data_IF_991203081562
#
_entry.id   IF_991203081562
#
_cell.length_a   1.000
_cell.length_b   1.000
_cell.length_c   1.000
_cell.angle_alpha   90.00
_cell.angle_beta   90.00
_cell.angle_gamma   90.00
#
_symmetry.space_group_name_H-M   'P 1'
#
loop_
_entity.id
_entity.type
_entity.pdbx_description
1 polymer ?
#
# COMPACT_ATOMS: atom_id res chain seq x y z
N UNK A 1 29.55 -19.54 -16.90
CA UNK A 1 28.82 -18.17 -16.77
C UNK A 1 27.23 -18.54 -17.24
N UNK A 2 26.42 -19.03 -16.66
CA UNK A 2 24.78 -19.24 -16.55
C UNK A 2 24.13 -18.11 -16.57
N UNK A 3 23.38 -17.72 -17.85
CA UNK A 3 22.84 -16.55 -18.46
C UNK A 3 21.73 -16.56 -17.21
N UNK A 4 21.43 -15.31 -16.69
CA UNK A 4 20.36 -15.16 -15.78
C UNK A 4 18.83 -15.82 -16.19
N UNK A 5 18.89 -16.33 -17.26
CA UNK A 5 17.40 -16.67 -18.51
C UNK A 5 17.66 -17.84 -18.04
N UNK A 6 18.63 -18.49 -17.93
CA UNK A 6 18.85 -20.16 -17.80
C UNK A 6 18.51 -20.60 -16.30
N UNK A 7 18.85 -19.49 -15.34
CA UNK A 7 18.05 -19.96 -14.01
C UNK A 7 16.49 -19.97 -14.01
N UNK A 8 15.90 -19.53 -14.94
CA UNK A 8 14.65 -19.33 -14.54
C UNK A 8 14.06 -20.47 -15.20
N UNK A 9 14.39 -20.69 -16.25
CA UNK A 9 13.92 -21.70 -17.36
C UNK A 9 13.94 -23.53 -16.50
N UNK A 10 14.41 -23.72 -15.15
CA UNK A 10 14.57 -24.87 -14.74
C UNK A 10 13.32 -25.33 -13.69
N UNK A 11 13.04 -23.98 -13.05
CA UNK A 11 11.81 -24.01 -12.47
C UNK A 11 10.29 -24.49 -12.85
N UNK A 12 10.01 -25.94 -12.72
CA UNK A 12 8.63 -26.17 -12.52
C UNK A 12 7.51 -25.74 -11.64
N UNK A 13 6.55 -25.74 -12.18
CA UNK A 13 5.51 -24.96 -11.65
C UNK A 13 5.24 -25.53 -10.33
N UNK A 14 5.45 -24.34 -9.84
CA UNK A 14 5.52 -24.88 -8.49
C UNK A 14 4.27 -23.36 -7.61
N UNK A 15 3.24 -24.51 -6.80
CA UNK A 15 2.04 -24.17 -6.57
C UNK A 15 2.82 -23.47 -5.12
N UNK A 16 2.50 -22.23 -4.88
CA UNK A 16 3.14 -21.74 -3.54
C UNK A 16 2.23 -21.86 -2.43
N UNK A 17 2.26 -23.02 -1.19
CA UNK A 17 1.77 -23.40 -0.71
C UNK A 17 2.51 -22.34 0.74
N UNK A 18 2.07 -21.64 1.44
CA UNK A 18 2.07 -20.67 2.05
C UNK A 18 2.03 -21.97 3.75
N UNK A 19 2.88 -21.95 4.84
CA UNK A 19 2.56 -22.14 5.91
C UNK A 19 1.37 -23.11 6.41
N UNK A 20 0.44 -22.59 5.40
CA UNK A 20 -1.12 -23.13 5.60
C UNK A 20 -1.84 -23.05 4.27
N UNK A 21 -0.73 -23.12 2.78
CA UNK A 21 -1.08 -23.88 1.42
C UNK A 21 -1.98 -22.49 1.45
N UNK A 22 -1.98 -21.08 1.98
CA UNK A 22 -3.40 -19.95 1.50
C UNK A 22 -2.36 -19.00 1.36
N UNK A 23 -1.16 -18.65 1.52
CA UNK A 23 -0.93 -16.84 1.23
C UNK A 23 -0.67 -16.33 0.62
N UNK A 24 -0.26 -16.54 -0.71
CA UNK A 24 0.07 -15.38 -2.02
C UNK A 24 -1.52 -15.54 -2.26
N UNK A 25 -2.20 -16.34 -2.70
CA UNK A 25 -3.84 -16.47 -3.51
C UNK A 25 -4.37 -15.62 -2.93
N UNK A 26 -4.96 -15.60 -1.59
CA UNK A 26 -5.51 -14.21 -0.65
C UNK A 26 -4.88 -12.65 -0.66
N UNK A 27 -3.61 -12.57 -1.04
CA UNK A 27 -2.76 -12.11 -1.01
C UNK A 27 -3.17 -10.52 -2.43
N UNK A 28 -3.55 -11.80 -3.51
CA UNK A 28 -3.74 -11.23 -4.65
C UNK A 28 -5.17 -10.83 -5.13
N UNK A 29 -6.15 -11.56 -3.74
CA UNK A 29 -7.94 -11.25 -3.93
C UNK A 29 -7.92 -9.97 -3.44
N UNK A 30 -8.33 -8.51 -3.63
CA UNK A 30 -8.24 -7.49 -3.31
C UNK A 30 -8.83 -7.68 -2.01
N UNK A 31 -8.11 -7.56 -0.71
CA UNK A 31 -8.42 -7.05 0.57
C UNK A 31 -9.71 -5.60 0.06
N UNK A 32 -10.99 -5.83 0.59
CA UNK A 32 -12.21 -5.14 0.08
C UNK A 32 -11.58 -3.98 0.58
N UNK A 33 -11.71 -2.41 -0.30
CA UNK A 33 -11.42 -1.05 0.30
C UNK A 33 -11.04 -0.53 1.80
N UNK A 34 -10.60 -1.68 2.28
CA UNK A 34 -10.55 -1.43 4.22
C UNK A 34 -9.34 -0.39 4.09
N UNK A 35 -8.40 -0.32 3.64
CA UNK A 35 -6.71 0.65 3.74
C UNK A 35 -6.74 1.69 2.87
N UNK A 36 -7.83 2.02 2.47
CA UNK A 36 -7.58 3.22 1.06
C UNK A 36 -7.25 4.62 1.84
N UNK A 37 -6.09 5.74 1.78
CA UNK A 37 -5.96 6.73 2.49
C UNK A 37 -6.50 7.61 2.60
N UNK A 38 -7.87 7.58 1.66
CA UNK A 38 -9.34 8.20 2.15
C UNK A 38 -10.07 7.76 3.18
N UNK A 39 -10.13 6.86 3.97
CA UNK A 39 -10.59 5.88 4.64
C UNK A 39 -9.97 6.43 6.43
N UNK A 40 -9.07 7.34 6.16
CA UNK A 40 -8.35 8.04 7.43
C UNK A 40 -9.43 9.04 7.42
N UNK A 41 -9.78 9.73 7.03
CA UNK A 41 -10.79 10.65 6.91
C UNK A 41 -12.06 10.18 7.90
N UNK A 42 -12.26 8.81 7.55
CA UNK A 42 -13.22 8.09 8.64
C UNK A 42 -12.61 7.33 10.02
N UNK A 43 -11.20 7.39 9.93
CA UNK A 43 -10.43 6.99 11.49
C UNK A 43 -11.02 7.93 12.39
N UNK A 44 -10.60 7.26 13.40
CA UNK A 44 -11.12 7.50 14.96
C UNK A 44 -9.52 8.74 15.15
N UNK A 45 -9.00 8.61 14.82
CA UNK A 45 -7.87 9.48 15.44
C UNK A 45 -7.66 10.28 14.82
N UNK A 46 -8.46 11.10 13.67
CA UNK A 46 -8.61 12.12 12.48
C UNK A 46 -9.64 12.68 13.36
N UNK A 47 -11.05 12.11 13.59
CA UNK A 47 -12.27 12.40 14.23
C UNK A 47 -11.77 12.95 15.41
N UNK A 48 -10.89 12.45 16.49
CA UNK A 48 -10.95 12.82 17.75
C UNK A 48 -9.76 14.03 17.53
N UNK A 49 -8.68 13.42 17.08
CA UNK A 49 -7.70 14.93 16.62
C UNK A 49 -9.19 16.39 16.03
N UNK A 50 -9.69 16.29 15.10
CA UNK A 50 -10.68 17.34 14.87
C UNK A 50 -11.24 18.12 15.82
N UNK A 51 -11.88 16.74 16.66
CA UNK A 51 -12.69 17.56 18.24
C UNK A 51 -12.00 18.04 19.19
N UNK A 52 -10.47 17.85 19.25
CA UNK A 52 -9.70 18.24 20.41
C UNK A 52 -9.51 19.47 19.50
N UNK A 53 -9.05 20.31 18.27
CA UNK A 53 -8.35 21.05 17.59
C UNK A 53 -9.73 22.21 17.83
N UNK A 54 -10.87 21.82 17.30
CA UNK A 54 -12.35 22.30 17.48
C UNK A 54 -12.09 23.23 19.30
N UNK A 55 -12.17 22.37 20.20
CA UNK A 55 -12.05 22.24 21.46
C UNK A 55 -11.14 23.28 21.92
N UNK A 56 -9.79 23.03 21.37
CA UNK A 56 -8.24 23.99 21.70
C UNK A 56 -8.65 25.76 20.98
N UNK A 57 -9.55 25.49 19.95
CA UNK A 57 -9.61 26.34 19.37
C UNK A 57 -10.41 27.47 19.71
N UNK A 58 -11.96 26.91 20.61
CA UNK A 58 -12.95 27.27 21.45
C UNK A 58 -12.14 28.24 22.41
N UNK A 59 -11.05 27.42 23.51
CA UNK A 59 -10.83 27.64 24.70
C UNK A 59 -9.54 28.70 24.32
N UNK A 60 -9.05 28.84 23.59
CA UNK A 60 -7.74 29.42 23.32
C UNK A 60 -7.92 30.79 22.73
N UNK A 61 -9.02 30.83 21.94
CA UNK A 61 -9.84 31.50 21.02
C UNK A 61 -8.74 32.22 19.96
N UNK A 62 -8.18 31.40 19.58
CA UNK A 62 -7.41 30.71 18.18
C UNK A 62 -8.63 30.24 17.15
N UNK A 63 -8.67 31.12 16.25
CA UNK A 63 -10.19 30.83 15.31
C UNK A 63 -9.45 30.26 14.29
N UNK A 64 -8.26 30.35 13.37
CA UNK A 64 -7.66 29.27 12.94
C UNK A 64 -7.18 27.84 13.05
N UNK A 65 -6.96 27.82 14.72
CA UNK A 65 -6.72 25.75 15.08
C UNK A 65 -8.28 25.48 15.66
N UNK A 66 -9.73 26.17 15.61
CA UNK A 66 -10.66 25.84 15.87
C UNK A 66 -11.20 25.67 14.10
N UNK A 67 -11.04 26.37 13.48
CA UNK A 67 -10.81 26.19 11.84
C UNK A 67 -10.64 25.05 10.85
N UNK A 68 -9.64 24.91 11.49
CA UNK A 68 -8.39 23.45 11.07
C UNK A 68 -9.36 22.76 11.75
N UNK A 69 -9.73 22.46 12.83
CA UNK A 69 -10.17 20.93 13.36
C UNK A 69 -11.41 20.83 12.77
N UNK A 70 -12.52 22.14 12.45
CA UNK A 70 -13.85 22.08 11.66
C UNK A 70 -13.83 21.26 10.34
N UNK A 71 -12.31 21.99 9.91
CA UNK A 71 -11.75 21.18 7.97
C UNK A 71 -11.93 19.71 7.71
N UNK A 72 -11.27 19.27 9.35
CA UNK A 72 -10.96 17.88 9.81
C UNK A 72 -12.15 17.26 9.90
N UNK A 73 -12.90 17.47 10.59
CA UNK A 73 -14.44 16.83 10.88
C UNK A 73 -15.51 16.94 9.70
N UNK A 74 -15.49 18.04 8.77
CA UNK A 74 -16.25 18.37 7.39
C UNK A 74 -15.69 17.38 6.47
N UNK A 75 -14.31 17.01 6.16
CA UNK A 75 -13.56 16.14 5.53
C UNK A 75 -14.13 14.49 6.01
N UNK A 76 -14.36 14.70 6.77
CA UNK A 76 -15.21 13.18 7.16
C UNK A 76 -16.52 13.05 7.03
N UNK A 77 -17.49 14.43 7.37
CA UNK A 77 -18.89 14.27 6.90
C UNK A 77 -19.28 14.24 4.94
N UNK A 78 -18.17 14.87 4.89
CA UNK A 78 -18.28 14.79 2.95
C UNK A 78 -17.59 13.99 2.62
N UNK A 79 -16.54 12.86 3.14
CA UNK A 79 -16.59 11.76 2.57
C UNK A 79 -17.32 10.88 2.86
N UNK A 80 -18.32 10.72 3.56
CA UNK A 80 -19.37 10.09 4.05
C UNK A 80 -20.45 10.02 3.19
N UNK A 81 -20.64 11.76 3.03
CA UNK A 81 -21.95 11.75 1.83
C UNK A 81 -20.90 11.38 0.69
N UNK A 82 -20.25 11.47 0.40
CA UNK A 82 -19.61 11.06 -1.20
C UNK A 82 -19.53 9.73 -1.48
N UNK A 83 -19.58 8.51 0.34
CA UNK A 83 -19.71 7.30 0.04
C UNK A 83 -20.97 6.88 -0.09
N UNK A 84 -21.64 7.54 0.29
CA UNK A 84 -23.43 7.21 0.20
C UNK A 84 -23.91 7.14 -1.07
N UNK A 85 -23.55 8.73 -1.91
CA UNK A 85 -23.71 8.68 -3.44
C UNK A 85 -22.88 7.66 -4.32
N UNK A 86 -22.15 7.01 -3.91
CA UNK A 86 -21.38 5.94 -4.53
C UNK A 86 -21.76 4.48 -4.37
N UNK A 87 -22.37 4.02 -3.13
CA UNK A 87 -23.25 2.81 -2.89
C UNK A 87 -23.99 2.76 -3.88
N UNK A 88 -23.91 1.83 -4.58
CA UNK A 88 -25.54 1.33 -5.56
C UNK A 88 -26.67 0.31 -4.13
N UNK A 89 -27.66 1.24 -4.60
CA UNK A 89 -28.90 1.19 -3.29
C UNK A 89 -29.88 0.20 -4.39
N UNK A 90 -30.01 -0.95 -4.46
CA UNK A 90 -31.33 -1.71 -4.81
C UNK A 90 -32.01 -2.50 -4.30
N UNK A 91 -33.27 -1.99 -4.51
CA UNK A 91 -34.07 -1.64 -5.47
C UNK A 91 -33.78 -0.18 -6.30
N UNK A 92 -33.77 0.72 -7.07
CA UNK A 92 -33.60 1.70 -7.28
C UNK A 92 -34.91 2.65 -6.50
N UNK A 93 -35.76 2.69 -6.39
CA UNK A 93 -37.05 2.55 -5.82
C UNK A 93 -36.84 3.31 -3.93
N UNK A 94 -36.04 2.28 -3.74
CA UNK A 94 -35.79 2.67 -2.00
C UNK A 94 -34.63 3.79 -1.93
N UNK A 95 -34.36 4.41 -3.39
CA UNK A 95 -33.02 5.72 -3.10
C UNK A 95 -33.73 6.46 -3.18
N UNK A 96 -33.92 6.93 -1.44
CA UNK A 96 -34.54 8.27 -1.25
C UNK A 96 -33.47 8.80 -0.47
N UNK A 97 -33.59 10.26 -0.81
CA UNK A 97 -32.91 11.28 0.25
C UNK A 97 -32.14 11.18 2.12
N UNK A 98 -33.33 10.17 2.26
CA UNK A 98 -33.31 10.13 3.88
C UNK A 98 -32.36 8.37 3.92
N UNK A 99 -32.62 7.63 2.90
CA UNK A 99 -31.63 6.45 2.65
C UNK A 99 -30.32 7.20 2.53
N UNK A 100 -29.84 8.18 1.58
CA UNK A 100 -28.71 8.42 1.31
C UNK A 100 -28.67 9.01 2.83
N UNK A 101 -29.29 9.78 3.47
CA UNK A 101 -28.96 10.42 4.71
C UNK A 101 -28.62 9.40 5.62
N UNK A 102 -29.14 7.88 5.83
CA UNK A 102 -28.52 6.71 6.66
C UNK A 102 -27.55 6.08 6.72
N UNK A 103 -27.32 6.20 5.01
CA UNK A 103 -25.86 5.68 4.60
C UNK A 103 -24.97 6.27 4.83
N UNK A 104 -25.04 7.63 4.70
CA UNK A 104 -23.89 8.81 5.00
C UNK A 104 -23.67 8.50 6.49
N UNK A 105 -24.84 8.70 7.35
CA UNK A 105 -24.50 8.74 9.45
C UNK A 105 -23.98 7.14 9.32
N UNK A 106 -24.25 6.08 8.95
CA UNK A 106 -24.00 4.76 9.00
C UNK A 106 -22.65 4.64 8.50
N UNK A 107 -21.87 5.29 8.00
CA UNK A 107 -20.83 5.34 7.03
C UNK A 107 -19.79 6.33 8.30
N UNK A 108 -20.04 6.97 8.45
CA UNK A 108 -19.87 8.08 9.30
C UNK A 108 -19.41 6.99 10.55
N UNK A 109 -20.75 6.70 11.25
CA UNK A 109 -20.44 6.26 12.36
C UNK A 109 -19.26 4.92 12.80
N UNK A 110 -19.74 4.06 11.54
CA UNK A 110 -19.23 2.71 11.30
C UNK A 110 -17.03 2.53 11.09
N UNK A 111 -16.93 4.27 10.34
CA UNK A 111 -15.38 4.21 10.49
C UNK A 111 -14.78 4.31 11.91
N UNK A 112 -15.45 5.32 12.35
CA UNK A 112 -14.48 5.55 14.01
C UNK A 112 -14.76 4.25 14.62
N UNK A 113 -15.78 3.79 14.26
CA UNK A 113 -16.21 2.86 15.51
C UNK A 113 -15.58 1.13 15.49
N UNK A 114 -15.56 1.17 13.65
CA UNK A 114 -14.37 0.01 13.63
C UNK A 114 -12.49 0.40 13.71
N UNK A 115 -12.51 1.39 13.68
CA UNK A 115 -11.15 1.36 14.07
C UNK A 115 -10.72 1.76 15.30
N UNK A 116 -11.51 1.83 16.09
CA UNK A 116 -11.27 2.06 17.06
C UNK A 116 -11.43 0.63 17.59
N UNK A 117 -12.53 -0.32 17.79
CA UNK A 117 -12.41 -1.80 17.98
C UNK A 117 -11.15 -2.33 17.50
N UNK A 118 -10.99 -1.97 16.29
CA UNK A 118 -9.69 -2.10 15.70
C UNK A 118 -8.37 -2.23 16.62
N UNK A 119 -8.16 -0.76 17.02
CA UNK A 119 -6.69 -0.42 18.05
C UNK A 119 -6.77 -0.78 19.23
N UNK A 120 -8.22 -1.18 19.85
CA UNK A 120 -8.39 -2.03 21.34
C UNK A 120 -8.55 -3.31 20.86
N UNK A 121 -8.95 -3.72 20.30
CA UNK A 121 -8.13 -5.55 19.83
C UNK A 121 -6.85 -5.61 19.26
N UNK A 122 -6.22 -4.86 19.06
CA UNK A 122 -4.53 -4.75 19.05
C UNK A 122 -3.46 -4.80 20.59
N UNK A 123 -5.18 -3.57 21.22
CA UNK A 123 -4.18 -3.81 22.78
C UNK A 123 -4.30 -4.56 24.05
N UNK A 124 -5.57 -5.47 23.73
CA UNK A 124 -6.26 -6.13 24.38
C UNK A 124 -5.79 -7.44 24.14
N UNK A 125 -4.64 -7.56 22.94
CA UNK A 125 -3.96 -9.05 22.28
C UNK A 125 -3.03 -8.50 23.04
N UNK A 126 -1.86 -7.43 22.82
CA UNK A 126 -0.70 -7.11 23.53
C UNK A 126 -0.54 -7.24 25.08
N UNK A 127 -1.54 -7.50 25.87
CA UNK A 127 -1.65 -7.96 27.21
C UNK A 127 -1.42 -9.20 27.34
N UNK A 128 -2.45 -9.85 26.72
CA UNK A 128 -2.46 -12.05 26.61
C UNK A 128 -1.17 -11.91 26.17
N UNK A 129 -0.67 -11.28 24.93
CA UNK A 129 0.69 -12.04 24.74
C UNK A 129 2.30 -12.41 25.45
N UNK A 130 2.09 -11.38 26.93
CA UNK A 130 3.19 -11.11 28.08
C UNK A 130 2.61 -12.62 28.92
N UNK A 131 1.41 -13.31 28.51
CA UNK A 131 1.48 -14.43 29.66
C UNK A 131 1.81 -15.81 29.15
N UNK A 132 1.03 -15.82 27.69
CA UNK A 132 1.38 -16.70 27.05
C UNK A 132 2.66 -17.44 26.42
N UNK A 133 3.59 -16.38 26.41
CA UNK A 133 5.20 -16.03 26.52
C UNK A 133 5.83 -17.31 27.17
N UNK A 134 5.57 -16.89 28.57
CA UNK A 134 6.32 -17.54 29.67
C UNK A 134 5.48 -19.15 29.61
N UNK A 135 4.72 -19.60 29.45
CA UNK A 135 3.82 -20.95 29.42
C UNK A 135 4.68 -21.79 27.82
N UNK A 136 4.55 -21.17 26.54
CA UNK A 136 4.47 -21.80 25.34
C UNK A 136 6.50 -21.95 25.30
N UNK A 137 7.19 -21.31 25.41
CA UNK A 137 8.46 -21.67 25.82
C UNK A 137 8.78 -23.33 26.61
N UNK A 138 8.07 -23.82 27.29
CA UNK A 138 8.54 -24.97 28.05
C UNK A 138 8.27 -26.20 27.10
N UNK A 139 7.43 -26.59 26.20
CA UNK A 139 6.87 -27.94 25.86
C UNK A 139 7.08 -28.75 24.39
N UNK A 140 7.66 -27.07 23.67
CA UNK A 140 7.90 -27.39 22.32
C UNK A 140 9.23 -27.43 21.98
N UNK A 141 10.64 -27.78 23.28
CA UNK A 141 11.94 -27.65 23.15
C UNK A 141 12.45 -28.77 23.14
N UNK A 142 12.04 -29.88 23.43
CA UNK A 142 13.01 -31.04 23.68
C UNK A 142 12.57 -32.27 22.68
N UNK A 143 12.67 -32.03 21.24
CA UNK A 143 13.24 -32.67 20.49
C UNK A 143 13.12 -32.67 19.00
N UNK A 144 14.27 -31.62 18.43
CA UNK A 144 14.91 -31.15 17.54
C UNK A 144 16.10 -30.98 17.78
N UNK A 145 17.58 -31.68 17.94
CA UNK A 145 18.61 -32.04 18.34
C UNK A 145 19.23 -31.60 17.26
N UNK A 146 18.78 -31.78 15.79
CA UNK A 146 19.11 -31.85 14.14
C UNK A 146 19.48 -30.53 13.62
N UNK A 147 21.27 -30.70 13.53
CA UNK A 147 21.92 -29.55 12.65
C UNK A 147 21.16 -28.81 11.48
N UNK A 148 20.47 -27.57 11.84
CA UNK A 148 20.04 -26.63 10.62
C UNK A 148 20.15 -25.47 10.87
N UNK A 149 21.13 -24.62 10.63
CA UNK A 149 21.31 -23.35 10.99
C UNK A 149 20.25 -22.71 10.26
N UNK A 150 18.99 -22.95 11.26
CA UNK A 150 18.03 -21.90 10.37
C UNK A 150 18.56 -20.07 10.48
N UNK A 151 18.13 -19.80 8.91
CA UNK A 151 18.72 -18.23 8.58
C UNK A 151 17.51 -17.72 9.72
N UNK A 152 18.10 -16.88 10.91
CA UNK A 152 17.65 -15.80 11.44
C UNK A 152 16.62 -14.82 10.71
N UNK A 153 15.06 -15.18 11.08
CA UNK A 153 13.91 -14.29 10.34
C UNK A 153 14.09 -12.96 10.79
N UNK A 154 15.15 -12.19 10.74
CA UNK A 154 15.56 -10.59 12.05
C UNK A 154 15.27 -9.85 11.17
N UNK A 155 15.03 -9.77 9.57
CA UNK A 155 15.45 -8.63 8.81
C UNK A 155 14.10 -8.87 7.92
N UNK A 156 12.85 -9.49 8.12
CA UNK A 156 11.34 -9.11 7.58
C UNK A 156 11.33 -7.37 8.00
N UNK A 157 10.82 -6.36 7.46
CA UNK A 157 10.68 -5.34 8.20
C UNK A 157 9.33 -5.31 8.10
N UNK A 158 8.78 -4.98 9.44
CA UNK A 158 7.75 -4.85 10.03
C UNK A 158 6.16 -5.06 9.13
N UNK A 159 5.54 -5.51 9.37
CA UNK A 159 3.60 -5.02 8.57
C UNK A 159 3.30 -3.78 8.61
N UNK A 160 3.98 -3.13 7.76
CA UNK A 160 3.70 -1.82 8.11
C UNK A 160 1.97 -1.45 7.19
N UNK A 161 1.08 -1.03 7.87
CA UNK A 161 -0.77 -0.88 7.64
C UNK A 161 -0.99 -0.15 6.14
N UNK A 162 -0.02 0.26 5.33
CA UNK A 162 -0.61 0.78 4.26
C UNK A 162 -0.16 -0.13 3.13
N UNK A 163 -1.45 -0.99 3.27
CA UNK A 163 -1.41 -2.27 2.05
C UNK A 163 -1.90 -1.04 0.99
N UNK A 164 -0.77 -1.07 -0.29
CA UNK A 164 -1.57 -0.33 -1.21
C UNK A 164 -1.41 -1.33 -2.41
N UNK A 165 -3.04 -1.77 -2.04
CA UNK A 165 -3.84 -2.94 -2.41
C UNK A 165 -4.19 -2.36 -3.97
N UNK A 166 -3.98 -1.70 -4.56
CA UNK A 166 -4.68 -0.76 -5.80
C UNK A 166 -3.90 -1.27 -7.49
N UNK A 167 -2.88 -1.75 -7.21
CA UNK A 167 -1.87 -2.26 -8.22
C UNK A 167 -2.41 -3.72 -8.35
N UNK A 168 -3.19 -4.65 -8.47
CA UNK A 168 -3.27 -6.02 -8.91
C UNK A 168 -4.25 -5.74 -9.95
N UNK A 169 -3.81 -6.23 -11.05
CA UNK A 169 -4.15 -6.50 -12.64
C UNK A 169 -3.99 -7.71 -12.99
N UNK A 170 -5.06 -7.67 -13.62
CA UNK A 170 -5.50 -9.18 -14.05
C UNK A 170 -5.35 -9.21 -15.80
N UNK A 171 -4.40 -10.47 -16.22
CA UNK A 171 -4.25 -10.47 -17.93
C UNK A 171 -4.85 -11.91 -18.15
N UNK A 172 -5.84 -11.69 -19.19
CA UNK A 172 -6.28 -13.10 -19.62
C UNK A 172 -5.45 -12.94 -21.01
N UNK A 173 -4.89 -14.65 -20.65
CA UNK A 173 -3.80 -15.45 -22.19
C UNK A 173 -5.22 -16.67 -22.81
N UNK A 174 -5.65 -16.50 -23.69
CA UNK A 174 -6.15 -17.80 -24.43
C UNK A 174 -4.87 -18.69 -24.71
N UNK A 175 -3.67 -18.34 -24.88
CA UNK A 175 -2.71 -19.17 -25.91
C UNK A 175 -1.68 -19.87 -24.37
N UNK A 176 -2.53 -19.45 -23.08
CA UNK A 176 -1.78 -20.37 -22.22
C UNK A 176 -0.61 -19.67 -21.61
N UNK A 177 -0.44 -18.15 -21.47
CA UNK A 177 0.96 -17.26 -21.00
C UNK A 177 0.82 -16.84 -19.55
N UNK A 178 1.40 -17.71 -19.11
CA UNK A 178 1.87 -18.15 -17.68
C UNK A 178 2.41 -17.05 -16.85
N UNK A 179 2.82 -16.91 -15.95
CA UNK A 179 3.15 -16.09 -14.89
C UNK A 179 5.18 -16.18 -15.35
N UNK A 180 5.12 -17.56 -15.20
CA UNK A 180 7.23 -17.50 -15.76
C UNK A 180 7.04 -17.09 -16.80
N UNK A 181 6.62 -17.22 -17.79
CA UNK A 181 6.66 -16.36 -19.27
C UNK A 181 6.64 -14.73 -19.26
N UNK A 182 5.71 -14.44 -18.66
CA UNK A 182 5.30 -13.06 -18.24
C UNK A 182 7.20 -12.42 -17.38
N UNK A 183 7.20 -12.80 -16.61
CA UNK A 183 8.28 -12.74 -15.48
C UNK A 183 9.64 -12.54 -16.30
N UNK A 184 10.02 -13.43 -17.87
CA UNK A 184 10.89 -13.49 -18.37
C UNK A 184 10.97 -12.65 -19.09
N UNK A 185 9.83 -12.02 -20.07
CA UNK A 185 9.60 -11.04 -20.49
C UNK A 185 9.86 -9.74 -19.97
N UNK A 186 8.93 -10.10 -18.26
CA UNK A 186 9.38 -8.50 -18.08
C UNK A 186 10.87 -8.59 -17.56
N UNK A 187 11.23 -9.13 -16.96
CA UNK A 187 12.94 -8.87 -16.70
C UNK A 187 13.93 -8.33 -17.72
N UNK A 188 13.68 -9.39 -19.12
CA UNK A 188 14.36 -9.05 -20.26
C UNK A 188 13.91 -7.64 -20.37
N UNK A 189 13.23 -7.49 -20.09
CA UNK A 189 12.96 -5.43 -20.73
C UNK A 189 13.48 -4.47 -19.72
N UNK A 190 13.96 -4.91 -18.81
CA UNK A 190 14.21 -4.21 -17.33
C UNK A 190 15.18 -4.24 -17.65
N UNK A 191 16.45 -5.20 -18.50
CA UNK A 191 18.01 -5.36 -17.96
C UNK A 191 17.78 -4.64 -19.69
N UNK A 192 17.17 -4.57 -20.87
CA UNK A 192 16.68 -3.60 -21.77
C UNK A 192 17.55 -2.34 -21.86
N UNK A 193 16.44 -1.62 -20.82
CA UNK A 193 16.76 -0.16 -20.14
C UNK A 193 17.25 -0.09 -19.14
N UNK A 194 18.36 -1.00 -19.32
CA UNK A 194 19.30 -0.67 -17.52
C UNK A 194 18.79 -0.62 -16.38
N UNK A 195 17.20 -0.75 -16.14
CA UNK A 195 16.58 -0.88 -14.54
C UNK A 195 17.34 -2.23 -13.88
N UNK A 196 17.94 -1.92 -12.30
CA UNK A 196 17.78 -2.24 -12.02
C UNK A 196 16.94 -3.22 -11.11
N UNK A 197 17.07 -4.41 -11.03
CA UNK A 197 16.65 -5.54 -10.53
C UNK A 197 17.12 -6.81 -9.70
N UNK A 198 16.10 -7.21 -8.64
CA UNK A 198 16.42 -7.82 -8.19
C UNK A 198 15.94 -9.10 -7.74
N UNK A 199 16.07 -10.66 -8.13
CA UNK A 199 15.37 -11.46 -7.92
C UNK A 199 15.26 -12.11 -6.17
N UNK A 200 14.17 -12.02 -5.56
CA UNK A 200 14.86 -12.45 -4.30
C UNK A 200 14.82 -14.05 -3.99
N UNK A 201 15.33 -14.43 -2.70
CA UNK A 201 15.32 -16.05 -2.65
C UNK A 201 13.91 -16.65 -2.71
N UNK A 202 14.01 -17.56 -2.79
CA UNK A 202 12.87 -18.82 -3.11
C UNK A 202 11.71 -18.73 -2.05
N UNK A 203 11.81 -18.19 -0.80
CA UNK A 203 10.94 -18.19 -0.27
C UNK A 203 10.59 -17.01 0.34
N UNK A 204 10.25 -15.90 -0.36
CA UNK A 204 9.86 -14.49 -1.15
C UNK A 204 8.61 -14.68 -1.11
N UNK A 205 7.47 -13.58 -0.81
CA UNK A 205 6.51 -13.55 -1.16
C UNK A 205 6.31 -12.53 -2.29
N UNK A 206 7.47 -12.34 -3.04
CA UNK A 206 7.61 -11.60 -4.18
C UNK A 206 8.45 -12.48 -5.05
N UNK A 207 8.24 -12.06 -6.48
CA UNK A 207 9.18 -12.60 -7.24
C UNK A 207 9.64 -11.92 -7.64
N UNK A 208 10.09 -10.51 -8.05
CA UNK A 208 10.87 -9.29 -8.04
C UNK A 208 11.15 -8.57 -7.38
N UNK A 209 12.07 -7.50 -7.43
CA UNK A 209 11.85 -6.04 -6.88
C UNK A 209 12.50 -5.28 -7.85
N UNK A 210 12.05 -3.98 -8.10
CA UNK A 210 12.17 -3.49 -8.88
C UNK A 210 12.49 -1.56 -8.78
N UNK A 211 13.77 -1.19 -9.21
CA UNK A 211 13.85 0.51 -8.79
C UNK A 211 14.87 0.90 -7.89
N UNK A 212 14.76 2.02 -7.40
CA UNK A 212 15.81 2.51 -6.69
C UNK A 212 15.77 2.09 -5.34
N UNK A 213 16.94 1.10 -4.66
CA UNK A 213 17.11 1.58 -2.95
C UNK A 213 16.61 2.68 -2.26
N UNK A 214 17.12 4.41 -2.91
CA UNK A 214 17.20 5.18 -2.12
C UNK A 214 15.79 5.98 -2.20
N UNK A 215 14.50 5.78 -2.87
CA UNK A 215 13.87 5.96 -3.43
C UNK A 215 11.98 5.44 -3.05
N UNK A 216 12.33 4.57 -4.14
CA UNK A 216 11.38 3.74 -4.09
C UNK A 216 11.53 2.23 -4.94
N UNK A 217 11.08 1.24 -4.26
CA UNK A 217 11.51 0.03 -4.43
C UNK A 217 9.74 -0.58 -5.13
N UNK A 218 9.52 -1.07 -5.81
CA UNK A 218 8.29 -2.06 -6.46
C UNK A 218 8.60 -3.50 -5.76
N UNK A 219 7.82 -3.72 -5.41
CA UNK A 219 7.73 -5.36 -4.82
C UNK A 219 6.95 -5.87 -5.60
N UNK A 220 7.26 -7.01 -6.75
CA UNK A 220 6.32 -7.43 -7.98
C UNK A 220 5.54 -8.65 -7.27
N UNK A 221 4.08 -9.21 -7.51
CA UNK A 221 4.13 -10.44 -7.08
C UNK A 221 3.05 -10.92 -8.32
N UNK A 222 3.38 -12.48 -9.11
CA UNK A 222 2.36 -12.39 -10.09
C UNK A 222 2.08 -14.04 -9.75
N UNK A 223 0.41 -14.23 -10.78
CA UNK A 223 0.21 -15.69 -9.74
C UNK A 223 -0.79 -16.04 -11.30
N UNK A 224 -0.67 -17.34 -11.76
CA UNK A 224 -1.45 -17.62 -12.70
C UNK A 224 -2.14 -18.86 -12.15
N UNK A 225 -3.85 -18.47 -12.64
CA UNK A 225 -5.02 -19.10 -12.11
C UNK A 225 -5.51 -19.77 -13.93
N UNK A 226 -5.19 -21.28 -14.13
CA UNK A 226 -5.45 -22.10 -15.12
C UNK A 226 -7.07 -22.18 -15.61
N UNK A 227 -7.73 -22.14 -16.52
CA UNK A 227 -8.98 -22.31 -16.84
C UNK A 227 -9.27 -23.36 -17.97
N UNK A 228 -8.73 -23.88 -17.87
CA UNK A 228 -8.47 -25.13 -19.30
C UNK A 228 -8.77 -24.75 -20.64
N UNK A 229 -8.51 -25.70 -21.85
CA UNK A 229 -8.06 -25.10 -22.82
C UNK A 229 -6.86 -24.42 -22.78
N UNK A 230 -6.00 -24.53 -22.40
CA UNK A 230 -4.86 -23.69 -22.32
C UNK A 230 -5.08 -22.19 -21.87
N UNK A 231 -6.09 -21.77 -21.45
CA UNK A 231 -6.63 -20.37 -21.08
C UNK A 231 -5.97 -20.18 -19.73
N UNK A 232 -5.46 -18.67 -19.46
CA UNK A 232 -5.14 -18.96 -18.14
C UNK A 232 -5.37 -17.05 -17.64
N UNK A 233 -5.45 -16.67 -16.47
CA UNK A 233 -5.84 -15.53 -15.58
C UNK A 233 -4.48 -15.41 -15.35
N UNK A 234 -3.34 -14.48 -15.20
CA UNK A 234 -2.70 -14.15 -14.58
C UNK A 234 -2.61 -12.37 -13.68
N UNK A 235 -3.01 -12.53 -12.39
CA UNK A 235 -2.61 -11.58 -11.55
C UNK A 235 -1.40 -11.18 -11.64
N UNK A 236 -1.02 -9.92 -11.26
CA UNK A 236 0.02 -9.37 -10.89
C UNK A 236 -0.07 -8.16 -10.15
N UNK A 237 0.49 -8.22 -9.13
CA UNK A 237 0.48 -6.98 -8.11
C UNK A 237 1.97 -6.15 -8.08
N UNK A 238 2.07 -4.99 -7.89
CA UNK A 238 2.82 -3.80 -7.72
C UNK A 238 2.81 -3.40 -6.78
N UNK A 239 3.81 -3.40 -5.74
CA UNK A 239 3.71 -3.09 -4.39
C UNK A 239 4.72 -1.85 -4.38
N UNK A 240 4.44 -1.14 -4.36
CA UNK A 240 5.35 0.59 -4.20
C UNK A 240 5.80 0.67 -2.70
N UNK A 241 7.07 0.46 -2.27
CA UNK A 241 8.09 0.94 -0.89
C UNK A 241 8.67 1.88 -1.06
N UNK A 242 7.74 3.35 -0.88
CA UNK A 242 8.76 4.34 -0.76
C UNK A 242 9.51 4.35 -0.06
N UNK A 243 10.86 4.48 0.09
CA UNK A 243 11.79 4.99 1.40
C UNK A 243 11.56 6.10 2.16
N UNK A 244 10.69 5.64 3.36
CA UNK A 244 10.05 7.13 4.06
C UNK A 244 11.26 8.30 4.40
N UNK A 245 12.69 7.77 4.55
CA UNK A 245 13.76 8.64 4.82
C UNK A 245 14.09 9.72 3.63
N UNK A 246 13.78 9.11 2.40
CA UNK A 246 13.54 10.16 1.76
C UNK A 246 12.91 11.23 1.68
N UNK A 247 11.74 11.14 1.76
CA UNK A 247 10.40 12.03 2.16
C UNK A 247 10.66 13.09 2.91
N UNK A 248 10.95 12.00 4.25
CA UNK A 248 10.53 12.85 5.65
C UNK A 248 11.24 14.01 5.48
N UNK A 249 12.47 14.40 5.56
CA UNK A 249 13.31 15.90 5.32
C UNK A 249 12.38 16.80 4.72
N UNK A 250 12.40 16.94 3.50
CA UNK A 250 11.48 17.73 2.43
C UNK A 250 10.46 18.02 2.69
N UNK A 251 9.43 17.11 3.54
CA UNK A 251 8.41 17.22 4.10
C UNK A 251 8.07 17.77 5.48
N UNK A 252 9.25 17.45 5.96
CA UNK A 252 9.72 18.51 7.23
C UNK A 252 9.67 20.16 6.73
N UNK A 253 10.59 20.21 6.16
CA UNK A 253 11.22 21.82 5.88
C UNK A 253 9.67 22.82 5.22
N UNK A 254 8.81 21.76 4.15
CA UNK A 254 7.60 22.28 3.54
C UNK A 254 6.90 23.10 4.91
N UNK A 255 6.67 21.62 6.09
CA UNK A 255 5.88 22.12 7.12
C UNK A 255 6.54 23.37 7.65
N UNK A 256 7.83 23.61 7.81
CA UNK A 256 8.49 24.62 8.52
C UNK A 256 8.41 25.60 7.59
N UNK A 257 8.86 25.86 6.25
CA UNK A 257 8.91 26.92 5.41
C UNK A 257 7.57 27.68 5.31
N UNK A 258 6.66 26.55 5.38
CA UNK A 258 5.00 26.93 5.51
C UNK A 258 4.60 28.04 6.43
N UNK A 259 4.80 27.07 7.35
CA UNK A 259 4.32 28.06 9.05
C UNK A 259 5.08 29.71 8.97
N UNK A 260 6.61 29.51 8.86
CA UNK A 260 7.44 30.79 8.62
C UNK A 260 6.42 31.73 7.78
N UNK A 261 6.37 30.91 6.12
CA UNK A 261 5.88 31.77 5.20
C UNK A 261 4.79 32.59 5.68
N UNK A 262 4.10 31.63 6.00
CA UNK A 262 2.72 32.36 6.33
C UNK A 262 2.15 33.05 7.59
N UNK A 263 3.32 32.95 8.75
CA UNK A 263 3.15 34.39 9.68
C UNK A 263 3.91 35.15 9.17
N UNK A 264 5.54 34.88 8.41
CA UNK A 264 6.31 36.38 8.17
C UNK A 264 5.71 37.04 7.33
N UNK A 265 4.09 36.64 6.18
CA UNK A 265 3.99 37.23 4.98
C UNK A 265 4.59 37.77 4.06
N UNK A 266 5.40 39.55 3.95
CA UNK A 266 6.06 39.95 3.46
C UNK A 266 7.41 40.29 3.61
N UNK A 267 7.46 40.00 5.45
CA UNK A 267 9.04 39.90 5.95
C UNK A 267 9.89 39.34 5.24
N UNK A 268 11.24 39.19 5.00
CA UNK A 268 12.35 38.84 4.47
C UNK A 268 12.26 36.76 5.43
N UNK A 269 11.61 36.44 6.14
CA UNK A 269 11.83 35.25 6.67
C UNK A 269 10.60 34.91 5.98
N UNK A 270 9.29 35.19 5.90
CA UNK A 270 7.95 35.06 4.88
C UNK A 270 8.84 34.70 3.28
N UNK A 271 9.64 35.61 2.89
CA UNK A 271 10.22 35.08 1.53
C UNK A 271 10.94 33.96 1.54
N UNK A 272 11.65 33.63 2.82
CA UNK A 272 12.75 32.50 2.98
C UNK A 272 12.05 31.46 3.33
N UNK A 273 10.76 31.64 4.01
CA UNK A 273 9.94 30.16 4.43
C UNK A 273 9.40 29.92 2.99
N UNK A 274 9.10 30.23 1.75
CA UNK A 274 8.04 30.16 0.79
C UNK A 274 9.29 29.48 -0.22
N UNK A 275 10.97 30.42 -0.15
CA UNK A 275 11.62 29.61 -1.06
C UNK A 275 12.15 28.58 -0.73
N UNK A 276 11.97 27.71 1.33
CA UNK A 276 12.45 26.66 1.68
C UNK A 276 11.35 25.29 0.89
N UNK A 277 10.31 26.10 1.01
CA UNK A 277 8.79 25.33 0.32
C UNK A 277 9.17 24.34 -0.91
N UNK A 278 9.48 25.65 -1.75
CA UNK A 278 9.67 25.54 -2.82
C UNK A 278 10.88 24.96 -3.73
N UNK A 279 12.06 24.71 -2.63
CA UNK A 279 13.55 24.49 -3.28
C UNK A 279 13.20 22.70 -2.79
N UNK A 280 12.21 22.41 -1.37
CA UNK A 280 12.18 20.79 -0.89
C UNK A 280 10.78 20.24 -1.62
N UNK A 281 10.30 21.12 -2.65
CA UNK A 281 9.20 20.75 -3.35
C UNK A 281 10.15 20.00 -4.99
N UNK A 282 10.78 20.78 -4.91
CA UNK A 282 11.90 20.98 -6.32
C UNK A 282 12.65 19.63 -5.84
N UNK A 283 13.42 19.33 -5.00
CA UNK A 283 13.92 17.45 -4.37
C UNK A 283 13.11 17.06 -4.12
N UNK A 284 12.11 16.95 -3.85
CA UNK A 284 10.64 16.05 -4.17
C UNK A 284 10.42 15.06 -5.88
N UNK A 285 10.29 16.21 -6.41
CA UNK A 285 10.10 16.01 -7.67
C UNK A 285 11.21 15.52 -8.72
N UNK A 286 12.82 16.04 -8.08
CA UNK A 286 13.78 15.87 -8.80
C UNK A 286 14.46 13.91 -9.77
N UNK A 287 14.17 13.48 -10.54
CA UNK A 287 14.44 12.28 -10.64
C UNK A 287 15.29 11.91 -10.39
N UNK A 288 16.02 10.56 -10.11
CA UNK A 288 16.94 9.62 -9.46
C UNK A 288 18.00 9.32 -10.26
N UNK A 289 19.20 9.07 -10.47
CA UNK A 289 19.61 8.37 -11.71
C UNK A 289 18.81 6.64 -11.40
N UNK A 290 18.44 6.03 -11.90
CA UNK A 290 18.31 5.27 -12.45
C UNK A 290 16.78 4.63 -11.79
N UNK A 291 16.28 5.95 -11.30
CA UNK A 291 14.83 5.96 -11.12
C UNK A 291 13.91 5.89 -11.95
N UNK A 292 12.78 5.15 -12.34
CA UNK A 292 11.98 4.59 -12.87
C UNK A 292 10.20 5.40 -12.68
N UNK A 293 9.88 6.34 -12.72
CA UNK A 293 8.30 6.66 -12.24
C UNK A 293 7.67 5.32 -12.10
N UNK A 294 6.85 5.39 -10.90
CA UNK A 294 5.72 4.74 -10.68
C UNK A 294 5.14 4.95 -12.40
N UNK A 295 4.41 5.73 -12.93
CA UNK A 295 4.26 5.51 -14.11
C UNK A 295 4.97 4.23 -15.57
N UNK A 296 6.35 4.45 -15.47
CA UNK A 296 7.00 4.39 -16.15
C UNK A 296 6.51 2.31 -15.61
N UNK A 297 7.01 2.17 -14.36
CA UNK A 297 7.05 0.49 -14.46
C UNK A 297 5.67 0.12 -14.61
N UNK A 298 4.62 1.21 -14.54
CA UNK A 298 2.68 0.56 -14.65
C UNK A 298 3.11 0.58 -15.83
N UNK A 299 3.86 1.34 -17.28
CA UNK A 299 3.43 1.31 -18.25
C UNK A 299 3.96 0.08 -18.96
N UNK A 300 4.88 -0.35 -18.10
CA UNK A 300 6.09 -1.41 -19.34
C UNK A 300 5.49 -2.40 -18.43
N UNK A 301 4.58 -2.75 -17.75
CA UNK A 301 3.97 -3.79 -17.09
C UNK A 301 2.77 -4.29 -18.61
N UNK A 302 2.02 -3.11 -18.31
CA UNK A 302 1.16 -3.36 -19.81
C UNK A 302 1.60 -3.43 -21.17
N UNK A 303 3.00 -2.98 -21.20
CA UNK A 303 3.22 -2.98 -22.44
C UNK A 303 3.62 -4.88 -22.85
N UNK A 304 4.55 -4.85 -21.21
CA UNK A 304 4.56 -6.75 -21.61
C UNK A 304 3.92 -7.90 -21.52
N UNK A 305 2.76 -6.90 -21.15
CA UNK A 305 1.71 -8.15 -20.78
C UNK A 305 0.95 -7.97 -22.32
N UNK A 306 0.62 -6.63 -23.42
CA UNK A 306 0.38 -7.14 -24.69
C UNK A 306 1.16 -7.71 -25.60
N UNK A 307 2.37 -7.40 -25.42
CA UNK A 307 3.41 -7.82 -26.35
C UNK A 307 3.13 -9.43 -26.38
N UNK A 308 2.82 -10.31 -25.24
CA UNK A 308 2.88 -11.58 -24.81
C UNK A 308 1.27 -11.60 -24.93
N UNK A 309 0.11 -11.19 -26.14
CA UNK A 309 -0.97 -11.19 -26.23
C UNK A 309 -1.80 -11.37 -25.37
N UNK A 310 -1.57 -11.17 -24.08
CA UNK A 310 -2.52 -10.85 -23.22
C UNK A 310 -3.98 -9.56 -22.26
N UNK A 311 -4.72 -9.65 -22.37
CA UNK A 311 -5.95 -9.06 -22.51
C UNK A 311 -6.00 -8.02 -21.66
N UNK A 312 -5.89 -6.77 -20.85
CA UNK A 312 -6.51 -6.38 -19.74
C UNK A 312 -7.83 -6.03 -18.81
N UNK A 313 -8.08 -7.23 -18.57
CA UNK A 313 -9.93 -7.44 -17.52
C UNK A 313 -11.04 -8.01 -18.20
N UNK A 314 -11.51 -8.85 -17.33
CA UNK A 314 -12.49 -9.66 -17.73
C UNK A 314 -12.81 -10.51 -19.09
N UNK A 315 -13.00 -11.41 -18.77
CA UNK A 315 -13.19 -12.77 -19.00
C UNK A 315 -14.44 -12.70 -17.79
#
# INVERSE_FOLDING_TARGET
LESPAARLATRGSRIYHGPRGYAPFQALYGNGSSHSPWNLLLDWTWVAAGLVLVLLGILSHLSITGAFGLAMLGSSVARARLQSRRTDVRPPRFDKRSVRLGIALLTFIQGPTRSLRRTFGLLSRRTSRSESQATATGVCAADSQADHESPTYRDAPECFPWDLNRQVKSYWSEEGVDRDRWLEAFTAKLSELGIPFEIPPEQSRFDLIVGNPRRCRYQIAAMTEYHGDGRCLTRIRFNPRPVWRFFLPPLLLILIGGLVGLNGGYSPWGVAGLLVVAVSLLHLFRPLPGDISGWGIISLRHETSQQLGMTSGLA
#
